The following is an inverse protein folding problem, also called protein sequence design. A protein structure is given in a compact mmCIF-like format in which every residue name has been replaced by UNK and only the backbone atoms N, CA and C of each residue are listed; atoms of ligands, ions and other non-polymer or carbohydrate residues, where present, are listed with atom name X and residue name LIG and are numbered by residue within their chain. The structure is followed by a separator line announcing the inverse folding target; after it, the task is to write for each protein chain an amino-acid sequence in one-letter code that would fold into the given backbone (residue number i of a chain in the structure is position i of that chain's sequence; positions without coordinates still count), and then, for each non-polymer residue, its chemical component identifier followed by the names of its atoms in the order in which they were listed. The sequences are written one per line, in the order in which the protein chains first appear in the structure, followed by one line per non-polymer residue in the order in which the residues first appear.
data_IF_136655911590
#
_entry.id   IF_136655911590
#
_cell.length_a   1.000
_cell.length_b   1.000
_cell.length_c   1.000
_cell.angle_alpha   90.00
_cell.angle_beta   90.00
_cell.angle_gamma   90.00
#
_symmetry.space_group_name_H-M   'P 1'
#
loop_
_entity.id
_entity.type
_entity.pdbx_description
1 polymer ?
#
# COMPACT_ATOMS: atom_id res chain seq x y z
N UNK A 1 -9.67 18.05 -3.68
CA UNK A 1 -8.67 16.38 -3.30
C UNK A 1 -7.95 18.45 -2.18
N UNK A 2 -8.32 17.73 -1.38
CA UNK A 2 -7.58 18.47 0.27
C UNK A 2 -6.43 17.98 0.61
N UNK A 3 -5.97 17.09 0.14
CA UNK A 3 -4.86 16.55 0.84
C UNK A 3 -3.87 15.27 0.00
N UNK A 4 -2.77 15.59 0.13
CA UNK A 4 -1.72 14.21 -0.92
C UNK A 4 -0.96 13.77 0.44
N UNK A 5 -1.55 12.26 0.75
CA UNK A 5 -0.50 11.27 1.71
C UNK A 5 0.59 11.08 0.84
N UNK A 6 2.05 10.99 1.45
CA UNK A 6 3.59 10.21 0.56
C UNK A 6 3.83 9.05 1.62
N UNK A 7 3.93 7.59 1.09
CA UNK A 7 4.25 6.50 1.87
C UNK A 7 5.72 6.59 2.53
N UNK A 8 6.24 7.09 1.09
CA UNK A 8 7.76 7.32 0.86
C UNK A 8 8.49 7.53 -0.09
N UNK A 9 10.17 7.85 -0.19
CA UNK A 9 9.95 8.92 -1.47
C UNK A 9 10.50 8.02 -2.55
N UNK A 10 10.36 6.81 -2.99
CA UNK A 10 10.82 6.01 -4.17
C UNK A 10 10.18 6.38 -5.30
N UNK A 11 10.65 7.17 -6.43
CA UNK A 11 10.27 7.88 -7.57
C UNK A 11 8.78 7.82 -8.08
N UNK A 12 8.67 6.23 -8.32
CA UNK A 12 7.11 6.33 -8.77
C UNK A 12 6.05 6.35 -7.63
N UNK A 13 6.41 6.60 -6.38
CA UNK A 13 5.21 7.06 -5.55
C UNK A 13 5.06 8.69 -5.42
N UNK A 14 6.42 9.22 -5.78
CA UNK A 14 6.49 11.06 -5.50
C UNK A 14 6.21 11.90 -6.87
N UNK A 15 6.61 11.10 -7.95
CA UNK A 15 6.57 11.59 -9.50
C UNK A 15 6.08 12.51 -10.08
N UNK A 16 4.58 12.55 -9.26
CA UNK A 16 3.46 13.76 -9.56
C UNK A 16 3.44 14.42 -8.60
N UNK A 17 3.91 13.91 -7.28
CA UNK A 17 3.04 15.14 -5.76
C UNK A 17 3.44 16.52 -6.26
N UNK A 18 4.61 16.77 -6.25
CA UNK A 18 5.53 18.60 -6.75
C UNK A 18 4.65 18.96 -7.79
N UNK A 19 4.43 18.46 -8.63
CA UNK A 19 3.62 18.83 -10.07
C UNK A 19 2.08 19.47 -9.45
N UNK A 20 1.33 18.31 -8.52
CA UNK A 20 -0.18 18.63 -8.15
C UNK A 20 -0.11 19.48 -7.26
N UNK A 21 0.95 19.07 -6.29
CA UNK A 21 0.49 20.54 -4.98
C UNK A 21 0.44 21.83 -5.43
N UNK A 22 1.75 22.35 -6.45
CA UNK A 22 2.16 23.84 -6.94
C UNK A 22 0.70 23.93 -7.64
N UNK A 23 0.26 23.27 -8.61
CA UNK A 23 -1.17 23.46 -9.81
C UNK A 23 -2.32 23.62 -8.73
N UNK A 24 -2.49 22.90 -7.62
CA UNK A 24 -3.72 23.22 -6.99
C UNK A 24 -3.73 23.30 -6.03
N UNK A 25 -2.68 23.89 -4.98
CA UNK A 25 -2.35 24.22 -3.93
C UNK A 25 -3.00 23.34 -2.90
N UNK A 26 -2.16 22.40 -3.05
CA UNK A 26 -2.66 20.91 -2.11
C UNK A 26 -1.75 20.64 -1.10
N UNK A 27 -2.04 20.80 0.10
CA UNK A 27 -0.81 20.22 1.20
C UNK A 27 -0.34 18.81 0.67
N UNK A 28 1.12 18.78 0.87
CA UNK A 28 1.70 17.50 0.94
C UNK A 28 1.76 16.94 2.34
N UNK A 29 1.59 15.99 3.00
CA UNK A 29 1.21 15.00 3.83
C UNK A 29 2.89 14.01 4.02
N UNK A 30 3.92 13.79 4.92
CA UNK A 30 4.82 12.77 4.65
C UNK A 30 5.91 12.63 6.25
N UNK A 31 6.48 11.69 6.32
CA UNK A 31 7.36 11.55 7.57
C UNK A 31 8.38 12.49 7.75
N UNK A 32 8.78 13.47 8.21
CA UNK A 32 9.92 14.18 8.87
C UNK A 32 10.98 13.61 7.30
N UNK A 33 11.39 12.84 7.65
CA UNK A 33 12.74 11.86 7.13
C UNK A 33 12.71 11.24 5.20
N UNK A 34 11.02 11.69 4.98
CA UNK A 34 10.56 11.26 3.57
C UNK A 34 10.93 12.92 2.91
N UNK A 35 10.11 13.77 3.73
CA UNK A 35 10.53 14.85 3.61
C UNK A 35 11.88 15.61 2.84
N UNK A 36 12.44 15.20 3.98
CA UNK A 36 13.81 15.49 3.68
C UNK A 36 14.91 14.64 2.51
N UNK A 37 14.28 13.37 2.11
CA UNK A 37 14.37 12.45 1.06
C UNK A 37 14.15 13.02 -0.03
N UNK A 38 12.63 13.79 -0.13
CA UNK A 38 12.18 13.67 -1.42
C UNK A 38 12.27 15.13 -2.44
N UNK A 39 12.61 16.45 -1.23
CA UNK A 39 12.51 17.87 -1.38
C UNK A 39 13.16 17.79 -2.38
N UNK A 40 14.21 17.39 -2.80
CA UNK A 40 14.88 17.98 -4.23
C UNK A 40 14.41 17.56 -5.61
N UNK A 41 13.56 16.46 -5.60
CA UNK A 41 12.59 15.73 -6.53
C UNK A 41 11.33 16.64 -6.70
N UNK A 42 10.78 16.94 -5.58
CA UNK A 42 9.58 17.81 -6.08
C UNK A 42 9.48 19.52 -6.20
N UNK A 43 10.80 19.57 -6.89
CA UNK A 43 10.99 21.27 -7.08
C UNK A 43 10.43 21.62 -5.74
N UNK A 44 10.23 23.36 -6.21
CA UNK A 44 9.64 23.91 -5.02
C UNK A 44 8.79 24.01 -4.50
N UNK A 45 8.42 23.53 -3.09
CA UNK A 45 7.10 23.67 -2.70
C UNK A 45 6.51 25.00 -1.62
N UNK A 46 5.36 25.42 -1.42
CA UNK A 46 5.41 26.71 -0.68
C UNK A 46 5.56 26.17 0.72
N UNK A 47 5.82 26.42 1.75
CA UNK A 47 5.95 26.27 3.48
C UNK A 47 4.52 25.56 3.92
N UNK A 48 3.35 26.46 3.39
CA UNK A 48 1.97 25.80 4.32
C UNK A 48 1.85 24.40 3.38
N UNK A 49 2.33 24.18 2.50
CA UNK A 49 1.77 22.96 1.61
C UNK A 49 3.23 21.97 1.87
N UNK A 50 4.03 21.92 2.89
CA UNK A 50 4.72 21.10 3.83
C UNK A 50 4.42 20.36 5.57
N UNK A 51 3.51 19.79 4.65
CA UNK A 51 2.81 18.81 6.26
C UNK A 51 3.61 17.67 6.99
N UNK A 52 4.00 17.29 7.85
CA UNK A 52 4.06 16.03 8.98
C UNK A 52 3.16 15.45 9.53
N UNK A 53 3.49 14.01 9.18
CA UNK A 53 2.72 12.53 10.06
C UNK A 53 3.81 12.07 10.73
N UNK A 54 3.39 11.69 11.78
CA UNK A 54 4.38 10.80 12.87
C UNK A 54 3.04 9.87 13.15
N UNK A 55 4.25 8.12 12.83
CA UNK A 55 3.76 7.14 13.34
C UNK A 55 3.12 7.45 14.27
N UNK A 56 1.35 6.41 14.02
CA UNK A 56 0.83 5.91 15.19
C UNK A 56 -0.57 7.35 15.74
N UNK A 57 0.46 8.76 14.93
CA UNK A 57 -0.43 10.16 15.46
C UNK A 57 -1.57 10.01 14.37
N UNK A 58 -2.64 10.61 15.06
CA UNK A 58 -3.57 11.32 13.84
C UNK A 58 -3.52 12.46 13.46
N UNK A 59 -3.74 12.09 12.21
CA UNK A 59 -3.83 13.56 11.25
C UNK A 59 -5.01 13.66 10.96
N UNK A 60 -6.02 14.87 11.06
CA UNK A 60 -7.47 15.12 10.61
C UNK A 60 -7.77 16.15 9.65
N UNK A 61 -7.71 15.78 8.42
CA UNK A 61 -8.31 16.27 7.06
C UNK A 61 -9.96 16.87 7.25
N UNK A 62 -10.36 17.80 7.44
CA UNK A 62 -11.85 17.76 7.48
C UNK A 62 -12.41 16.68 8.49
N UNK A 63 -13.38 15.75 7.92
CA UNK A 63 -14.23 15.00 8.64
C UNK A 63 -13.34 13.61 8.71
N UNK A 64 -12.29 13.33 8.03
CA UNK A 64 -11.38 12.10 7.55
C UNK A 64 -9.70 12.35 9.22
N UNK A 65 -9.99 11.30 9.55
CA UNK A 65 -8.87 11.12 10.10
C UNK A 65 -8.02 9.89 9.48
N UNK A 66 -6.30 10.27 9.14
CA UNK A 66 -5.43 9.69 8.65
C UNK A 66 -4.23 9.57 9.64
N UNK A 67 -4.29 8.10 9.73
CA UNK A 67 -3.10 7.50 10.86
C UNK A 67 -1.75 6.58 10.23
N UNK A 68 -0.70 6.95 10.13
CA UNK A 68 0.42 6.23 9.42
C UNK A 68 0.53 4.81 10.50
N UNK A 69 1.03 4.11 9.74
CA UNK A 69 1.98 2.78 10.59
C UNK A 69 3.47 2.48 9.45
N UNK A 70 4.33 2.00 10.88
CA UNK A 70 5.93 1.79 9.55
C UNK A 70 5.10 0.65 9.32
N UNK A 71 6.26 0.56 8.30
CA UNK A 71 6.19 -0.82 7.11
C UNK A 71 7.88 -1.07 6.76
N UNK A 72 8.54 -2.50 6.62
CA UNK A 72 9.74 -2.56 6.65
C UNK A 72 9.66 -2.71 5.09
N UNK A 73 10.48 -1.34 4.69
CA UNK A 73 10.73 -1.23 3.22
C UNK A 73 12.53 0.00 3.08
N UNK A 74 13.23 -0.92 2.28
CA UNK A 74 14.23 -0.10 2.00
C UNK A 74 14.20 1.92 1.51
N UNK A 75 13.59 2.18 2.10
CA UNK A 75 13.72 3.48 1.79
C UNK A 75 13.43 4.35 3.46
N UNK A 76 13.77 5.77 3.39
CA UNK A 76 14.24 6.52 5.17
C UNK A 76 13.13 6.22 6.26
N UNK A 77 12.17 6.34 5.70
CA UNK A 77 10.66 6.01 6.94
C UNK A 77 9.97 5.64 6.46
N UNK A 78 9.47 4.93 6.10
CA UNK A 78 8.30 4.12 4.99
C UNK A 78 7.22 3.92 5.62
N UNK A 79 6.08 4.36 5.26
CA UNK A 79 4.88 4.38 5.83
C UNK A 79 3.53 3.80 5.52
N UNK A 80 2.96 2.91 5.58
CA UNK A 80 1.18 2.58 5.55
C UNK A 80 0.70 3.66 6.00
N UNK A 81 -0.86 3.58 5.39
CA UNK A 81 -1.83 4.57 5.78
C UNK A 81 -3.13 3.50 6.26
N UNK A 82 -3.68 4.11 7.20
CA UNK A 82 -5.17 3.94 7.92
C UNK A 82 -5.89 4.82 7.75
N UNK A 83 -7.40 5.28 7.09
CA UNK A 83 -7.67 6.01 6.68
C UNK A 83 -8.80 5.92 7.50
N UNK A 84 -9.54 7.17 8.19
CA UNK A 84 -11.11 6.49 9.08
C UNK A 84 -12.12 7.44 8.52
N UNK A 85 -13.37 7.43 7.90
CA UNK A 85 -14.66 8.17 7.92
C UNK A 85 -15.24 7.72 8.79
N UNK A 86 -15.81 8.23 9.55
CA UNK A 86 -17.11 7.76 10.83
C UNK A 86 -16.46 6.29 11.51
N UNK A 87 -17.03 4.95 11.31
CA UNK A 87 -16.83 4.11 11.96
C UNK A 87 -16.07 3.28 10.48
N UNK A 88 -16.02 3.57 9.22
CA UNK A 88 -14.92 3.51 8.37
C UNK A 88 -13.60 3.27 8.46
N UNK A 89 -13.11 2.13 7.56
CA UNK A 89 -11.60 2.24 7.90
C UNK A 89 -11.10 1.65 6.72
N UNK A 90 -10.36 2.37 5.90
CA UNK A 90 -9.54 1.76 4.37
C UNK A 90 -8.12 1.84 4.95
N UNK A 91 -7.37 0.31 4.62
CA UNK A 91 -5.93 0.54 4.85
C UNK A 91 -5.66 0.38 3.24
N UNK A 92 -3.77 1.73 3.33
CA UNK A 92 -3.25 1.11 2.18
C UNK A 92 -1.93 0.28 3.02
N UNK A 93 -1.85 -0.53 2.64
CA UNK A 93 -0.34 -1.23 2.37
C UNK A 93 0.50 -2.08 1.32
N UNK A 94 1.08 -1.03 0.95
CA UNK A 94 2.56 -1.67 -0.33
C UNK A 94 3.56 -1.65 0.02
N UNK A 95 4.60 -1.67 -0.77
CA UNK A 95 6.14 -1.82 -0.07
C UNK A 95 6.02 -2.51 0.89
N UNK A 96 6.31 -3.81 1.03
CA UNK A 96 6.07 -4.61 2.56
C UNK A 96 7.47 -5.40 2.40
N UNK A 97 8.26 -5.24 3.09
CA UNK A 97 9.63 -6.40 3.02
C UNK A 97 9.14 -7.76 3.64
N UNK A 98 8.49 -7.68 4.62
CA UNK A 98 7.91 -8.37 5.50
C UNK A 98 6.61 -8.06 6.05
N UNK A 99 5.63 -9.29 6.59
CA UNK A 99 4.76 -8.79 7.47
C UNK A 99 5.38 -9.11 9.00
N UNK A 100 4.97 -8.22 9.76
CA UNK A 100 5.21 -7.79 10.88
C UNK A 100 3.98 -7.60 11.67
N UNK A 101 4.35 -7.97 13.01
CA UNK A 101 2.33 -7.45 13.99
C UNK A 101 2.09 -6.46 13.58
N UNK A 102 2.89 -5.16 13.72
CA UNK A 102 2.43 -3.90 13.27
C UNK A 102 1.83 -3.74 12.34
N UNK A 103 2.37 -3.96 11.47
CA UNK A 103 1.26 -4.56 10.22
C UNK A 103 -0.03 -5.05 9.95
N UNK A 104 -0.12 -6.26 10.65
CA UNK A 104 -1.07 -7.16 11.06
C UNK A 104 -1.99 -6.84 11.98
N UNK A 105 -2.06 -6.06 13.13
CA UNK A 105 -2.28 -5.21 14.10
C UNK A 105 -3.25 -3.79 13.35
N UNK A 106 -2.08 -2.98 12.35
CA UNK A 106 -2.72 -1.98 11.83
C UNK A 106 -3.76 -2.11 10.83
N UNK A 107 -4.07 -3.45 9.65
CA UNK A 107 -4.69 -3.27 8.82
C UNK A 107 -5.72 -4.33 9.35
N UNK A 108 -5.71 -4.91 10.34
CA UNK A 108 -6.82 -5.63 10.60
C UNK A 108 -8.02 -5.04 11.10
N UNK A 109 -9.38 -5.52 11.01
CA UNK A 109 -11.18 -4.42 11.06
C UNK A 109 -10.63 -3.60 9.92
N UNK A 110 -9.93 -3.88 8.82
CA UNK A 110 -10.16 -2.64 7.85
C UNK A 110 -11.71 -3.11 6.88
N UNK A 111 -12.41 -2.26 6.38
CA UNK A 111 -13.76 -2.23 5.59
C UNK A 111 -13.17 -2.36 3.81
N UNK A 112 -11.98 -1.84 3.77
CA UNK A 112 -11.31 -1.97 2.92
C UNK A 112 -9.71 -1.84 2.68
N UNK A 113 -9.24 -2.74 2.36
CA UNK A 113 -7.63 -3.24 2.17
C UNK A 113 -6.96 -3.55 0.39
N UNK A 114 -6.40 -1.92 0.39
CA UNK A 114 -5.05 -2.36 -0.81
C UNK A 114 -3.89 -3.02 -0.15
N UNK A 115 -3.80 -4.07 -0.74
CA UNK A 115 -2.62 -4.86 -0.16
C UNK A 115 -1.42 -4.82 -1.11
N UNK A 116 -0.47 -4.91 -1.22
CA UNK A 116 0.69 -5.46 -1.71
C UNK A 116 0.61 -6.86 -2.30
N UNK A 117 0.82 -7.26 -3.66
CA UNK A 117 0.75 -8.38 -4.29
C UNK A 117 1.85 -8.65 -5.27
N UNK A 118 3.43 -8.41 -4.67
CA UNK A 118 4.13 -7.86 -5.83
C UNK A 118 4.65 -8.78 -6.21
N UNK A 119 4.87 -10.07 -6.26
CA UNK A 119 5.81 -11.09 -6.97
C UNK A 119 4.89 -12.79 -7.01
N UNK A 120 5.38 -13.28 -7.79
CA UNK A 120 5.12 -14.79 -7.71
C UNK A 120 6.62 -15.28 -8.01
N UNK A 121 6.88 -16.01 -7.03
CA UNK A 121 8.18 -16.33 -6.57
C UNK A 121 8.44 -17.23 -7.16
N UNK A 122 7.67 -18.10 -8.52
CA UNK A 122 8.76 -19.06 -9.49
C UNK A 122 9.29 -17.92 -10.16
N UNK A 123 7.88 -16.79 -10.75
CA UNK A 123 8.73 -16.33 -12.04
C UNK A 123 9.88 -15.10 -11.38
N UNK A 124 9.59 -14.86 -10.18
CA UNK A 124 10.91 -14.13 -9.76
C UNK A 124 12.29 -14.78 -9.87
N UNK A 125 12.36 -15.90 -9.11
CA UNK A 125 13.37 -17.03 -9.38
C UNK A 125 13.74 -17.31 -10.67
N UNK A 126 12.96 -17.59 -11.82
CA UNK A 126 13.06 -17.76 -13.21
C UNK A 126 13.31 -16.86 -13.84
N UNK A 127 12.59 -15.07 -13.87
CA UNK A 127 12.74 -14.26 -14.60
C UNK A 127 14.07 -14.00 -15.33
N UNK A 128 14.30 -12.83 -15.61
CA UNK A 128 15.05 -11.88 -16.12
C UNK A 128 16.07 -11.05 -15.57
N UNK A 129 15.52 -10.63 -14.53
CA UNK A 129 15.66 -9.92 -13.42
C UNK A 129 17.41 -10.37 -12.84
N UNK A 130 18.73 -9.54 -12.83
CA UNK A 130 19.87 -9.80 -12.19
C UNK A 130 19.87 -10.22 -11.00
N UNK A 131 20.64 -10.85 -10.22
CA UNK A 131 20.53 -11.71 -8.98
C UNK A 131 20.43 -10.89 -7.72
N UNK A 132 21.37 -9.64 -8.02
CA UNK A 132 21.58 -8.81 -6.68
C UNK A 132 19.53 -7.97 -6.79
N UNK A 133 18.92 -7.59 -7.76
CA UNK A 133 17.71 -7.24 -7.72
C UNK A 133 16.86 -8.52 -7.14
N UNK A 134 16.73 -9.35 -7.79
CA UNK A 134 16.24 -10.83 -6.96
C UNK A 134 16.63 -10.76 -5.16
N UNK A 135 17.30 -10.99 -4.75
CA UNK A 135 17.78 -10.91 -3.45
C UNK A 135 17.53 -9.03 -2.68
N UNK A 136 17.59 -8.75 -3.55
CA UNK A 136 16.52 -7.10 -2.83
C UNK A 136 15.18 -7.44 -3.16
N UNK A 137 14.58 -8.02 -3.43
CA UNK A 137 12.91 -8.14 -3.65
C UNK A 137 12.59 -9.38 -2.84
N UNK A 138 13.71 -10.37 -2.49
CA UNK A 138 12.82 -11.35 -1.45
C UNK A 138 14.20 -11.02 -0.05
N UNK A 139 14.34 -9.87 0.02
CA UNK A 139 14.82 -9.39 1.17
C UNK A 139 13.65 -8.73 2.68
N UNK A 140 14.00 -8.58 3.14
CA UNK A 140 13.37 -8.18 4.89
C UNK A 140 12.52 -6.82 4.21
N UNK A 141 13.69 -6.02 3.41
CA UNK A 141 13.11 -4.40 3.13
C UNK A 141 12.92 -4.96 1.38
N UNK A 142 12.33 -5.86 1.51
CA UNK A 142 12.17 -5.88 -0.48
C UNK A 142 10.31 -5.68 -0.57
N UNK A 143 9.79 -6.62 -1.11
CA UNK A 143 8.34 -6.67 -1.14
C UNK A 143 7.54 -8.03 -0.87
N UNK A 144 6.61 -8.09 -0.09
CA UNK A 144 6.25 -9.72 -0.38
C UNK A 144 5.58 -10.53 -1.76
N UNK A 145 5.28 -11.31 -1.50
CA UNK A 145 4.70 -12.35 -2.43
C UNK A 145 3.37 -12.38 -2.80
N UNK A 146 2.78 -13.11 -4.24
CA UNK A 146 1.39 -13.16 -4.12
C UNK A 146 1.27 -14.52 -2.73
N UNK A 147 2.15 -15.39 -2.15
CA UNK A 147 1.78 -16.03 -1.49
C UNK A 147 1.52 -15.80 -0.26
N UNK A 148 2.46 -15.11 0.42
CA UNK A 148 2.59 -14.02 1.40
C UNK A 148 1.62 -13.52 1.76
N UNK A 149 0.69 -12.74 0.62
CA UNK A 149 -0.59 -11.29 0.42
C UNK A 149 -1.28 -12.43 0.77
N UNK A 150 -1.77 -13.78 0.39
CA UNK A 150 -2.67 -14.49 0.84
C UNK A 150 -3.03 -15.01 1.98
N UNK A 151 -1.91 -15.69 2.62
CA UNK A 151 -1.78 -15.98 4.36
C UNK A 151 -1.72 -14.96 5.28
N UNK A 152 -0.88 -13.81 4.92
CA UNK A 152 -1.78 -12.22 5.77
C UNK A 152 -3.09 -12.43 5.59
N UNK A 153 -3.54 -11.92 4.41
CA UNK A 153 -4.94 -11.95 4.54
C UNK A 153 -6.13 -13.15 5.21
N UNK A 154 -5.60 -14.27 5.01
CA UNK A 154 -6.10 -15.56 5.78
C UNK A 154 -5.89 -15.41 7.22
N UNK A 155 -4.90 -15.30 7.70
CA UNK A 155 -4.57 -14.47 9.09
C UNK A 155 -5.62 -13.50 9.86
N UNK A 156 -6.02 -12.48 9.32
CA UNK A 156 -6.24 -11.00 9.76
C UNK A 156 -7.92 -10.57 9.22
N UNK A 157 -8.47 -11.95 8.30
CA UNK A 157 -9.82 -11.78 8.07
C UNK A 157 -10.45 -11.50 9.21
N UNK A 158 -11.81 -10.60 9.18
CA UNK A 158 -12.72 -10.47 10.06
C UNK A 158 -13.76 -10.14 9.49
N UNK A 159 -15.46 -9.88 9.65
CA UNK A 159 -16.18 -10.08 9.02
C UNK A 159 -16.68 -8.38 9.05
N UNK A 160 -15.71 -7.90 9.27
CA UNK A 160 -15.75 -6.37 8.55
C UNK A 160 -15.50 -6.17 7.09
N UNK A 161 -14.50 -6.90 7.05
CA UNK A 161 -13.62 -6.78 5.62
C UNK A 161 -14.47 -7.23 4.36
N UNK A 162 -14.90 -5.69 4.03
CA UNK A 162 -15.80 -5.55 2.72
C UNK A 162 -15.41 -5.56 1.51
N UNK A 163 -13.95 -4.77 0.81
CA UNK A 163 -13.06 -5.30 -0.28
C UNK A 163 -11.39 -5.12 -0.27
N UNK A 164 -11.36 -6.55 -0.84
CA UNK A 164 -9.61 -6.69 -0.58
C UNK A 164 -9.17 -5.94 -2.47
N UNK A 165 -8.24 -4.78 -2.71
CA UNK A 165 -7.59 -4.99 -4.00
C UNK A 165 -5.90 -4.97 -3.40
N UNK A 166 -5.54 -5.92 -4.47
CA UNK A 166 -4.21 -6.25 -4.27
C UNK A 166 -3.58 -5.42 -5.59
N UNK A 167 -2.44 -5.26 -5.14
CA UNK A 167 -1.74 -3.94 -5.81
C UNK A 167 -0.16 -4.16 -5.79
N UNK A 168 0.22 -2.79 -6.20
CA UNK A 168 1.55 -3.06 -6.27
C UNK A 168 2.48 -4.02 -6.72
N UNK A 169 1.61 -4.67 -7.82
CA UNK A 169 2.21 -5.52 -8.81
C UNK A 169 3.91 -5.30 -9.76
N UNK A 170 4.77 -6.27 -9.88
CA UNK A 170 6.07 -6.26 -10.31
C UNK A 170 5.64 -6.26 -11.97
N UNK A 171 5.92 -5.72 -13.12
CA UNK A 171 5.78 -5.93 -14.43
C UNK A 171 6.51 -7.35 -14.97
N UNK A 172 7.46 -7.42 -14.11
CA UNK A 172 8.23 -8.88 -14.77
C UNK A 172 7.92 -9.91 -14.16
N UNK A 173 7.72 -9.98 -12.84
CA UNK A 173 7.45 -11.41 -12.28
C UNK A 173 6.09 -11.28 -11.68
N UNK A 174 5.00 -10.90 -12.57
CA UNK A 174 3.91 -10.69 -11.66
C UNK A 174 3.08 -10.84 -12.92
N UNK A 175 1.55 -11.27 -12.76
CA UNK A 175 0.56 -11.54 -14.11
C UNK A 175 -0.81 -11.02 -12.80
N UNK A 176 -1.44 -10.12 -13.24
CA UNK A 176 -2.74 -9.67 -12.64
C UNK A 176 -4.07 -10.79 -12.40
N UNK A 177 -4.09 -11.76 -13.16
CA UNK A 177 -4.68 -13.05 -12.97
C UNK A 177 -4.08 -13.94 -11.98
N UNK A 178 -2.63 -13.91 -12.58
CA UNK A 178 -1.64 -15.17 -11.13
C UNK A 178 -1.98 -14.52 -9.52
N UNK A 179 -2.16 -13.22 -9.71
CA UNK A 179 -1.95 -12.84 -8.58
C UNK A 179 -3.43 -13.12 -7.97
N UNK A 180 -4.54 -12.61 -8.03
CA UNK A 180 -5.66 -12.97 -8.11
C UNK A 180 -5.96 -14.27 -7.09
N UNK A 181 -5.64 -15.21 -8.44
CA UNK A 181 -5.56 -17.09 -8.40
C UNK A 181 -4.78 -17.67 -6.93
N UNK A 182 -3.81 -16.49 -6.76
CA UNK A 182 -3.08 -17.63 -6.07
C UNK A 182 -3.84 -17.26 -4.44
N UNK A 183 -3.73 -15.86 -4.62
CA UNK A 183 -4.66 -15.45 -3.07
C UNK A 183 -6.32 -16.02 -3.17
N UNK A 184 -6.90 -15.90 -3.64
CA UNK A 184 -7.90 -16.75 -4.20
C UNK A 184 -8.12 -18.12 -3.42
N UNK A 185 -7.00 -18.70 -4.01
CA UNK A 185 -6.64 -20.43 -3.90
C UNK A 185 -6.28 -20.86 -2.08
N UNK A 186 -6.04 -19.52 -1.61
CA UNK A 186 -5.40 -19.68 -0.07
C UNK A 186 -6.77 -19.51 0.55
N UNK A 187 -7.30 -18.17 0.55
CA UNK A 187 -8.50 -17.94 1.26
C UNK A 187 -9.55 -19.28 0.81
N UNK A 188 -9.56 -19.45 -0.09
CA UNK A 188 -10.46 -20.76 -0.50
C UNK A 188 -10.12 -21.74 0.84
N UNK A 189 -8.92 -22.46 0.77
CA UNK A 189 -8.27 -23.02 1.99
C UNK A 189 -8.35 -23.04 3.16
N UNK A 190 -8.35 -21.69 3.41
CA UNK A 190 -8.80 -20.47 4.89
C UNK A 190 -10.54 -21.09 4.94
N UNK A 191 -11.02 -21.71 4.46
CA UNK A 191 -12.65 -21.35 4.19
C UNK A 191 -13.29 -20.54 4.23
N UNK A 192 -12.29 -18.99 3.82
CA UNK A 192 -13.10 -17.63 3.25
C UNK A 192 -12.94 -17.51 2.01
N UNK A 193 -14.78 -17.34 1.77
CA UNK A 193 -15.33 -17.14 0.16
C UNK A 193 -15.42 -16.01 0.01
N UNK A 194 -15.15 -15.80 -1.77
CA UNK A 194 -15.12 -14.84 -1.88
C UNK A 194 -16.13 -14.65 -2.71
N UNK A 195 -17.13 -13.34 -2.84
CA UNK A 195 -18.24 -13.21 -3.86
C UNK A 195 -19.39 -12.93 -2.59
N UNK A 196 -20.25 -12.49 -3.00
CA UNK A 196 -21.19 -11.93 -1.59
C UNK A 196 -20.84 -10.60 -0.88
N UNK A 197 -20.69 -10.86 0.50
CA UNK A 197 -20.21 -9.77 1.04
C UNK A 197 -18.71 -9.43 1.24
N UNK A 198 -17.75 -10.32 0.66
CA UNK A 198 -16.44 -10.01 0.50
C UNK A 198 -15.99 -9.80 -0.42
N UNK A 199 -15.30 -9.21 -1.62
CA UNK A 199 -15.23 -8.71 -2.54
C UNK A 199 -13.36 -8.62 -3.17
N UNK A 200 -12.84 -8.93 -3.81
CA UNK A 200 -11.28 -8.87 -3.91
C UNK A 200 -11.71 -8.61 -5.51
N UNK A 201 -10.37 -8.01 -5.91
CA UNK A 201 -9.97 -6.92 -7.33
C UNK A 201 -8.66 -6.40 -7.01
N UNK A 202 -8.32 -6.55 -8.45
CA UNK A 202 -7.01 -6.15 -9.07
C UNK A 202 -6.53 -4.55 -8.60
N UNK A 203 -6.04 -3.74 -8.47
CA UNK A 203 -5.71 -2.22 -8.48
C UNK A 203 -5.01 -1.84 -9.65
N UNK A 204 -5.93 -0.99 -10.35
CA UNK A 204 -5.27 -1.01 -11.85
C UNK A 204 -4.32 -0.13 -11.52
N UNK A 205 -3.50 -0.72 -12.48
CA UNK A 205 -2.09 0.55 -12.66
C UNK A 205 -2.28 1.95 -13.51
N UNK A 206 -3.01 1.82 -14.70
CA UNK A 206 -3.16 2.86 -15.89
C UNK A 206 -4.64 3.33 -16.05
N UNK A 207 -5.26 2.75 -15.53
CA UNK A 207 -6.54 2.85 -15.74
C UNK A 207 -7.64 3.22 -14.31
N UNK A 208 -8.64 3.96 -14.05
CA UNK A 208 -9.47 3.49 -12.97
C UNK A 208 -9.87 2.40 -12.86
N UNK A 209 -9.65 2.08 -11.37
CA UNK A 209 -9.99 0.65 -10.56
C UNK A 209 -11.42 0.54 -10.26
N UNK A 210 -12.28 -0.17 -10.18
CA UNK A 210 -13.02 -0.22 -9.89
C UNK A 210 -13.47 0.50 -8.31
N UNK A 211 -15.07 1.18 -8.36
CA UNK A 211 -15.58 2.25 -7.61
C UNK A 211 -16.14 1.38 -6.43
N UNK A 212 -15.61 1.64 -5.32
CA UNK A 212 -16.31 0.52 -3.94
C UNK A 212 -17.15 2.17 -3.35
N UNK A 213 -18.11 1.61 -3.03
CA UNK A 213 -19.02 2.56 -1.77
C UNK A 213 -19.15 1.74 -0.47
N UNK A 214 -19.11 2.29 0.49
CA UNK A 214 -19.12 1.70 1.96
C UNK A 214 -20.45 2.14 2.82
#
# INVERSE_FOLDING_TARGET
IDALFITHEHKDHIKGAGIFSRRFDVPIYATMQTWEAMKNDLGKIVPHNQCFVYEDENCVINDICVRPFAIPHDAVQPVGYNIFAGQNKVSIATDLGHVTDTIRESITDSDILLLEANHDEQMLKNGSYPWHLKQRILGENGHISNHTAGNLLAEIMSGKMKYIFLGHLSEENNHPHLAYETVAEILQNSKIQLGGALKMDMAARFSNGAKVTI
#
